data_IF_939595496445
#
_entry.id   IF_939595496445
#
_cell.length_a   1.000
_cell.length_b   1.000
_cell.length_c   1.000
_cell.angle_alpha   90.00
_cell.angle_beta   90.00
_cell.angle_gamma   90.00
#
_symmetry.space_group_name_H-M   'P 1'
#
loop_
_entity.id
_entity.type
_entity.pdbx_description
1 polymer ?
#
# COMPACT_ATOMS: atom_id res chain seq x y z
N UNK A 1 18.30 11.28 -24.62
CA UNK A 1 17.40 11.32 -22.94
C UNK A 1 18.61 11.74 -21.97
N UNK A 2 19.45 10.32 -21.86
CA UNK A 2 20.46 10.23 -21.22
C UNK A 2 21.24 10.77 -20.99
N UNK A 3 21.60 11.87 -21.79
CA UNK A 3 22.54 12.81 -21.84
C UNK A 3 22.07 14.39 -22.07
N UNK A 4 21.19 14.45 -20.80
CA UNK A 4 20.07 15.65 -21.34
C UNK A 4 21.01 17.07 -20.51
N UNK A 5 21.89 16.69 -19.15
CA UNK A 5 22.37 17.50 -18.49
C UNK A 5 24.53 17.44 -18.07
N UNK A 6 24.37 16.08 -19.07
CA UNK A 6 25.95 15.59 -19.78
C UNK A 6 26.24 15.23 -21.34
N UNK A 7 27.57 15.02 -21.22
CA UNK A 7 27.82 15.10 -22.73
C UNK A 7 28.94 14.48 -23.24
N UNK A 8 29.66 13.85 -23.71
CA UNK A 8 30.60 13.40 -24.34
C UNK A 8 31.40 14.44 -25.57
N UNK A 9 32.68 14.72 -25.43
CA UNK A 9 33.24 15.50 -26.52
C UNK A 9 33.89 14.70 -27.77
N UNK A 10 33.74 15.61 -28.49
CA UNK A 10 34.50 14.57 -29.93
C UNK A 10 35.42 13.88 -29.86
N UNK A 11 36.47 14.21 -28.47
CA UNK A 11 38.09 13.65 -28.12
C UNK A 11 37.76 12.08 -27.45
N UNK A 12 35.91 11.80 -27.27
CA UNK A 12 35.39 10.83 -26.38
C UNK A 12 35.24 10.80 -25.05
N UNK A 13 35.64 12.24 -24.25
CA UNK A 13 35.75 12.44 -23.07
C UNK A 13 34.86 13.39 -22.36
N UNK A 14 33.96 12.19 -21.41
CA UNK A 14 32.86 12.45 -20.87
C UNK A 14 32.85 13.88 -19.72
N UNK A 15 31.80 14.50 -20.03
CA UNK A 15 31.42 15.40 -19.01
C UNK A 15 30.67 15.75 -18.20
N UNK A 16 30.32 15.60 -16.78
CA UNK A 16 29.79 15.01 -15.83
C UNK A 16 28.66 16.31 -16.10
N UNK A 17 27.63 15.84 -15.45
CA UNK A 17 26.29 17.09 -15.14
C UNK A 17 26.74 18.10 -14.08
N UNK A 18 26.86 19.12 -14.26
CA UNK A 18 27.07 20.46 -13.29
C UNK A 18 26.62 19.59 -11.59
N UNK A 19 25.74 19.01 -11.50
CA UNK A 19 25.21 18.58 -9.91
C UNK A 19 24.52 16.97 -10.41
N UNK A 20 25.95 16.52 -9.59
CA UNK A 20 26.13 14.74 -10.07
C UNK A 20 24.89 13.67 -10.01
N UNK A 21 23.70 14.33 -8.97
CA UNK A 21 22.51 13.44 -8.91
C UNK A 21 21.52 13.95 -9.72
N UNK A 22 21.15 15.17 -10.79
CA UNK A 22 20.47 15.63 -12.02
C UNK A 22 20.32 14.06 -13.00
N UNK A 23 21.23 13.42 -13.14
CA UNK A 23 20.98 12.14 -13.83
C UNK A 23 19.72 11.42 -13.02
N UNK A 24 19.57 11.35 -12.06
CA UNK A 24 18.70 10.89 -11.16
C UNK A 24 17.45 10.99 -11.14
N UNK A 25 16.96 12.05 -12.38
CA UNK A 25 15.85 12.78 -11.82
C UNK A 25 14.88 11.98 -12.83
N UNK A 26 15.08 11.37 -13.91
CA UNK A 26 14.20 10.17 -14.84
C UNK A 26 13.52 9.29 -13.69
N UNK A 27 15.09 8.60 -12.89
CA UNK A 27 13.98 7.56 -11.92
C UNK A 27 13.47 8.33 -10.80
N UNK A 28 13.57 9.44 -10.26
CA UNK A 28 12.28 9.82 -9.32
C UNK A 28 11.05 10.09 -10.27
N UNK A 29 11.35 10.42 -11.11
CA UNK A 29 9.92 10.53 -12.02
C UNK A 29 9.19 9.38 -11.91
N UNK A 30 9.88 8.18 -12.19
CA UNK A 30 9.27 6.68 -12.31
C UNK A 30 9.06 6.03 -10.88
N UNK A 31 10.13 6.40 -9.88
CA UNK A 31 9.47 5.82 -8.73
C UNK A 31 8.08 6.91 -8.29
N UNK A 32 8.13 8.45 -8.57
CA UNK A 32 6.84 8.69 -8.61
C UNK A 32 5.44 7.91 -8.98
N UNK A 33 5.64 7.78 -10.75
CA UNK A 33 4.42 6.70 -10.58
C UNK A 33 4.34 5.34 -9.99
N UNK A 34 5.55 4.94 -9.68
CA UNK A 34 5.40 3.59 -8.96
C UNK A 34 4.24 4.03 -7.97
N UNK A 35 4.44 4.71 -7.11
CA UNK A 35 3.52 5.36 -6.00
C UNK A 35 2.11 5.26 -6.67
N UNK A 36 1.69 5.99 -7.37
CA UNK A 36 0.37 6.09 -8.65
C UNK A 36 0.13 4.87 -8.78
N UNK A 37 0.89 4.11 -9.04
CA UNK A 37 0.62 2.51 -9.82
C UNK A 37 0.35 1.80 -8.38
N UNK A 38 0.92 1.38 -7.53
CA UNK A 38 0.37 1.18 -6.07
C UNK A 38 -1.03 1.25 -5.33
N UNK A 39 -0.96 2.61 -5.52
CA UNK A 39 -2.64 3.18 -5.43
C UNK A 39 -3.91 2.45 -6.62
N UNK A 40 -3.07 2.27 -7.59
CA UNK A 40 -4.46 1.69 -8.58
C UNK A 40 -4.60 0.53 -8.55
N UNK A 41 -3.26 -0.20 -8.18
CA UNK A 41 -3.10 -1.80 -8.63
C UNK A 41 -4.07 -2.48 -6.87
N UNK A 42 -3.93 -1.22 -5.80
CA UNK A 42 -4.26 -1.89 -4.32
C UNK A 42 -6.29 -1.47 -4.72
N UNK A 43 -6.40 -0.74 -5.17
CA UNK A 43 -7.81 -0.21 -5.92
C UNK A 43 -8.64 -1.25 -6.45
N UNK A 44 -7.63 -1.75 -7.52
CA UNK A 44 -8.53 -2.81 -8.81
C UNK A 44 -8.68 -4.01 -7.66
N UNK A 45 -7.13 -4.76 -7.13
CA UNK A 45 -7.55 -5.53 -6.11
C UNK A 45 -8.63 -5.67 -5.31
N UNK A 46 -8.70 -4.81 -4.29
CA UNK A 46 -9.50 -4.52 -3.36
C UNK A 46 -11.47 -4.19 -3.99
N UNK A 47 -11.24 -3.79 -5.00
CA UNK A 47 -12.38 -3.59 -5.65
C UNK A 47 -13.05 -4.63 -6.17
N UNK A 48 -12.38 -5.79 -6.94
CA UNK A 48 -12.31 -7.16 -6.93
C UNK A 48 -13.12 -7.91 -5.76
N UNK A 49 -11.75 -7.81 -4.72
CA UNK A 49 -12.54 -8.61 -3.33
C UNK A 49 -13.66 -8.34 -2.60
N UNK A 50 -14.01 -6.90 -2.71
CA UNK A 50 -15.00 -6.90 -2.14
C UNK A 50 -16.49 -6.67 -2.73
N UNK A 51 -16.69 -6.64 -4.09
CA UNK A 51 -17.32 -6.96 -5.14
C UNK A 51 -18.13 -8.42 -5.29
N UNK A 52 -16.72 -9.12 -5.09
CA UNK A 52 -16.95 -10.56 -5.11
C UNK A 52 -17.78 -10.80 -3.53
N UNK A 53 -16.79 -11.11 -2.42
CA UNK A 53 -17.30 -11.01 -1.02
C UNK A 53 -19.04 -10.46 -0.49
N UNK A 54 -19.26 -9.40 -1.27
CA UNK A 54 -20.87 -8.96 -1.57
C UNK A 54 -21.97 -9.59 -1.91
N UNK A 55 -21.24 -10.67 -2.71
CA UNK A 55 -21.73 -11.44 -3.92
C UNK A 55 -22.07 -13.13 -3.22
N UNK A 56 -20.69 -13.82 -2.93
CA UNK A 56 -21.18 -14.73 -2.30
C UNK A 56 -21.06 -15.02 -0.79
N UNK A 57 -21.75 -16.36 -1.08
CA UNK A 57 -22.52 -16.73 0.50
C UNK A 57 -22.23 -17.93 0.85
N UNK A 58 -22.15 -18.17 1.91
CA UNK A 58 -21.56 -18.98 2.44
C UNK A 58 -21.59 -19.24 4.21
N UNK A 59 -21.46 -20.79 4.55
CA UNK A 59 -21.93 -21.65 5.72
C UNK A 59 -23.11 -20.73 6.38
N UNK A 60 -22.98 -20.32 7.85
CA UNK A 60 -24.24 -20.28 8.79
C UNK A 60 -25.29 -19.38 8.17
N UNK A 61 -26.28 -19.98 8.34
CA UNK A 61 -27.83 -19.16 7.67
C UNK A 61 -27.78 -17.48 8.93
N UNK A 62 -28.16 -16.61 7.66
CA UNK A 62 -28.48 -15.39 7.95
C UNK A 62 -30.24 -15.57 8.94
N UNK A 63 -30.31 -15.90 10.52
CA UNK A 63 -31.39 -16.21 11.08
C UNK A 63 -32.50 -15.20 10.96
N UNK A 64 -32.61 -14.13 10.21
CA UNK A 64 -33.81 -12.92 9.63
C UNK A 64 -34.45 -13.77 8.31
N UNK A 65 -33.08 -13.82 7.41
CA UNK A 65 -33.64 -14.37 5.95
C UNK A 65 -33.00 -16.00 5.81
N UNK A 66 -32.69 -16.92 6.31
CA UNK A 66 -32.62 -18.32 6.52
C UNK A 66 -31.91 -18.39 5.24
N UNK A 67 -31.22 -17.91 4.43
CA UNK A 67 -29.57 -18.02 3.29
C UNK A 67 -28.39 -17.68 3.80
N UNK A 68 -27.73 -18.21 3.69
CA UNK A 68 -26.00 -18.22 3.95
C UNK A 68 -25.44 -16.64 4.14
N UNK A 69 -25.02 -16.47 4.96
CA UNK A 69 -24.32 -14.95 5.36
C UNK A 69 -23.43 -14.63 4.11
N UNK A 70 -23.68 -13.71 3.88
CA UNK A 70 -22.80 -13.08 2.98
C UNK A 70 -20.87 -13.10 3.19
N UNK A 71 -20.12 -13.43 2.18
CA UNK A 71 -18.87 -13.39 2.80
C UNK A 71 -18.29 -11.90 3.37
N UNK A 72 -18.82 -10.78 2.99
CA UNK A 72 -18.14 -9.87 3.70
C UNK A 72 -18.67 -9.40 5.03
N UNK A 73 -19.69 -10.49 5.84
CA UNK A 73 -20.22 -10.33 6.60
C UNK A 73 -19.48 -11.01 7.81
N UNK A 74 -18.42 -11.62 7.46
CA UNK A 74 -17.53 -12.54 8.61
C UNK A 74 -16.61 -11.17 9.22
N UNK A 75 -16.55 -11.13 10.50
CA UNK A 75 -15.28 -10.13 11.08
C UNK A 75 -14.19 -10.06 10.74
N UNK A 76 -13.46 -11.61 9.95
CA UNK A 76 -12.45 -11.93 9.52
C UNK A 76 -12.19 -11.12 7.76
N UNK A 77 -13.01 -11.63 6.95
CA UNK A 77 -13.73 -10.47 5.72
C UNK A 77 -13.41 -9.05 6.13
N UNK A 78 -13.83 -8.41 7.27
CA UNK A 78 -14.00 -7.17 6.94
C UNK A 78 -12.69 -6.48 7.55
N UNK A 79 -11.79 -7.60 8.86
CA UNK A 79 -10.85 -7.16 9.31
C UNK A 79 -9.66 -7.34 7.87
N UNK A 80 -9.82 -8.07 7.23
CA UNK A 80 -8.74 -8.23 5.85
C UNK A 80 -9.25 -6.99 4.98
N UNK A 81 -10.19 -6.80 4.42
CA UNK A 81 -10.32 -6.13 3.17
C UNK A 81 -10.71 -4.89 3.41
N UNK A 82 -11.23 -4.09 4.61
CA UNK A 82 -11.63 -2.54 4.56
C UNK A 82 -10.49 -1.83 5.20
N UNK A 83 -8.98 -2.57 6.05
CA UNK A 83 -8.33 -2.00 5.97
C UNK A 83 -7.36 -1.72 5.00
N UNK A 84 -7.08 -2.45 3.93
CA UNK A 84 -6.66 -2.25 2.53
C UNK A 84 -7.82 -1.46 1.72
N UNK A 85 -8.85 -1.51 1.74
CA UNK A 85 -9.91 -0.34 1.11
C UNK A 85 -9.29 0.85 1.68
N UNK A 86 -9.17 1.23 2.82
CA UNK A 86 -8.84 2.74 3.86
C UNK A 86 -7.42 3.00 3.51
N UNK A 87 -6.67 2.01 2.80
CA UNK A 87 -5.10 2.57 2.56
C UNK A 87 -5.03 2.63 1.00
N UNK A 88 -5.67 1.79 0.43
CA UNK A 88 -6.15 2.40 -1.26
C UNK A 88 -6.15 3.71 -1.52
N UNK A 89 -7.34 4.46 0.02
CA UNK A 89 -7.96 5.83 -0.62
C UNK A 89 -6.45 6.81 0.18
N UNK A 90 -5.66 6.29 0.93
CA UNK A 90 -4.51 6.73 1.58
C UNK A 90 -3.34 7.12 0.61
N UNK A 91 -3.13 6.04 0.04
CA UNK A 91 -2.19 5.57 -0.94
C UNK A 91 -2.47 6.79 -2.27
N UNK A 92 -3.94 7.14 -2.79
CA UNK A 92 -4.16 7.56 -3.75
C UNK A 92 -3.78 9.36 -3.39
N UNK A 93 -4.22 9.52 -2.17
CA UNK A 93 -3.71 11.02 -2.37
C UNK A 93 -2.53 10.76 -1.60
N UNK A 94 -1.49 9.80 -1.68
CA UNK A 94 -0.25 10.03 -0.98
C UNK A 94 0.76 10.30 -2.76
N UNK A 95 -0.12 9.72 -3.47
CA UNK A 95 0.25 9.77 -5.03
C UNK A 95 0.51 10.57 -5.73
N UNK A 96 -1.13 11.66 -5.49
CA UNK A 96 -1.05 13.09 -5.78
C UNK A 96 0.09 14.10 -4.89
N UNK A 97 0.25 13.88 -3.93
CA UNK A 97 1.26 14.63 -3.21
C UNK A 97 2.68 14.37 -3.56
N UNK A 98 3.27 13.05 -4.14
CA UNK A 98 4.27 12.86 -4.63
C UNK A 98 4.54 13.47 -6.03
N UNK A 99 3.17 13.48 -6.82
CA UNK A 99 3.70 14.13 -8.09
C UNK A 99 3.13 15.87 -7.89
N UNK A 100 2.70 16.52 -7.25
CA UNK A 100 2.99 17.58 -6.90
C UNK A 100 4.38 17.80 -6.82
N UNK A 101 5.06 17.15 -5.32
CA UNK A 101 6.26 17.64 -5.32
C UNK A 101 6.96 17.24 -6.69
N UNK A 102 7.07 16.26 -7.66
CA UNK A 102 7.61 16.25 -8.72
C UNK A 102 7.77 17.23 -9.46
N UNK A 103 6.48 17.70 -10.13
CA UNK A 103 6.30 18.53 -10.82
C UNK A 103 6.77 20.00 -10.11
N UNK A 104 6.75 20.58 -9.29
CA UNK A 104 7.25 21.80 -8.31
C UNK A 104 8.80 21.52 -8.90
N UNK A 105 9.31 20.63 -8.54
CA UNK A 105 10.82 20.58 -8.52
C UNK A 105 11.46 20.31 -10.07
N UNK A 106 10.47 19.98 -10.83
CA UNK A 106 10.37 20.13 -11.89
C UNK A 106 10.24 21.64 -12.67
N UNK A 107 9.37 22.01 -12.29
CA UNK A 107 9.62 23.86 -13.08
C UNK A 107 9.91 24.78 -12.30
N UNK A 108 10.67 24.15 -10.72
CA UNK A 108 11.84 25.12 -9.89
C UNK A 108 13.31 25.10 -10.89
N UNK A 109 14.08 23.46 -11.39
CA UNK A 109 15.14 23.26 -11.73
C UNK A 109 14.69 23.70 -13.30
N UNK A 110 14.24 23.76 -14.03
CA UNK A 110 14.00 24.02 -15.34
C UNK A 110 13.97 25.81 -15.56
N UNK A 111 13.08 26.42 -14.52
CA UNK A 111 13.39 27.75 -14.49
C UNK A 111 13.73 28.70 -13.88
N UNK A 112 14.43 28.33 -12.81
CA UNK A 112 15.48 29.09 -11.70
C UNK A 112 16.95 27.91 -11.57
N UNK A 113 17.39 27.35 -12.23
CA UNK A 113 18.42 26.18 -11.99
C UNK A 113 18.36 25.62 -10.62
N UNK A 114 17.24 25.83 -9.81
CA UNK A 114 17.43 25.35 -8.65
C UNK A 114 16.88 23.94 -8.36
N UNK A 115 17.99 23.19 -7.45
CA UNK A 115 17.88 21.89 -7.30
C UNK A 115 17.97 21.39 -5.52
N UNK A 116 17.53 22.33 -5.12
CA UNK A 116 17.77 22.96 -3.80
C UNK A 116 16.96 21.10 -2.95
N UNK A 117 15.51 21.21 -3.22
CA UNK A 117 14.90 20.26 -3.22
C UNK A 117 15.11 18.99 -3.98
N UNK A 118 16.26 18.39 -4.46
CA UNK A 118 16.50 17.13 -4.95
C UNK A 118 16.54 16.29 -3.73
N UNK A 119 17.53 16.42 -2.73
CA UNK A 119 17.77 15.17 -2.26
C UNK A 119 16.28 15.44 -0.67
N UNK A 120 15.82 15.68 -0.84
CA UNK A 120 14.04 15.40 0.44
C UNK A 120 13.41 14.69 -0.76
N UNK A 121 13.35 15.24 -2.05
CA UNK A 121 12.29 14.44 -3.31
C UNK A 121 13.08 13.12 -3.41
N UNK A 122 14.51 13.02 -3.42
CA UNK A 122 14.98 11.91 -4.22
C UNK A 122 14.53 10.74 -2.88
N UNK A 123 14.95 10.83 -1.60
CA UNK A 123 14.85 10.53 -0.43
C UNK A 123 13.23 10.58 -0.20
N UNK A 124 12.52 10.65 -0.23
CA UNK A 124 10.53 10.65 -0.17
C UNK A 124 10.20 9.69 -1.60
N UNK A 125 10.31 10.12 -2.66
CA UNK A 125 10.06 9.25 -3.80
C UNK A 125 10.56 7.69 -3.48
N UNK A 126 12.12 7.29 -3.13
CA UNK A 126 12.79 6.19 -2.55
C UNK A 126 12.19 5.52 -1.71
N UNK A 127 11.62 6.51 -0.24
CA UNK A 127 10.66 5.66 0.29
C UNK A 127 9.38 5.30 0.34
N UNK A 128 8.91 5.88 -0.47
CA UNK A 128 7.45 6.22 -0.77
C UNK A 128 7.07 4.75 -1.65
N UNK A 129 8.16 4.89 -2.79
CA UNK A 129 8.14 3.38 -3.37
C UNK A 129 7.92 2.17 -2.78
N UNK A 130 8.90 2.11 -2.20
CA UNK A 130 9.50 0.91 -0.90
C UNK A 130 8.13 0.65 -0.63
N UNK A 131 7.61 1.50 0.32
CA UNK A 131 6.48 1.13 1.78
C UNK A 131 5.27 1.25 0.82
N UNK A 132 4.87 2.25 -0.06
CA UNK A 132 3.40 1.56 -1.11
C UNK A 132 3.72 0.53 -1.89
N UNK A 133 4.76 -0.35 -2.66
CA UNK A 133 4.66 -0.99 -3.22
C UNK A 133 4.84 -2.75 -2.68
N UNK A 134 5.74 -2.73 -1.68
CA UNK A 134 5.25 -3.99 -0.42
C UNK A 134 4.15 -3.85 -0.27
N UNK A 135 3.28 -3.09 0.65
CA UNK A 135 1.89 -2.70 0.85
C UNK A 135 1.11 -3.27 -0.17
N UNK A 136 1.22 -2.90 -1.32
CA UNK A 136 0.49 -2.94 -2.31
C UNK A 136 -0.02 -4.75 -2.73
N UNK A 137 1.86 -4.95 -2.86
CA UNK A 137 1.98 -6.10 -3.85
C UNK A 137 1.45 -7.43 -2.57
N UNK A 138 1.37 -7.24 -1.04
CA UNK A 138 0.53 -8.12 -0.07
C UNK A 138 -1.01 -7.76 -0.30
N UNK A 139 -1.05 -7.16 -0.17
CA UNK A 139 -2.47 -6.38 -0.60
C UNK A 139 -3.77 -7.12 -1.61
N UNK A 140 -2.68 -7.29 -3.13
CA UNK A 140 -3.11 -8.09 -3.91
C UNK A 140 -3.33 -9.76 -3.42
N UNK A 141 -2.75 -9.94 -2.97
CA UNK A 141 -2.57 -11.95 -2.44
C UNK A 141 -3.31 -12.07 -1.23
N UNK A 142 -3.62 -10.64 -0.34
CA UNK A 142 -4.35 -11.08 0.74
C UNK A 142 -5.85 -10.67 0.22
N UNK A 143 -6.45 -9.79 -0.68
CA UNK A 143 -7.62 -9.88 -1.43
C UNK A 143 -8.28 -11.36 -2.19
N UNK A 144 -6.98 -11.75 -2.89
CA UNK A 144 -7.24 -13.04 -3.41
C UNK A 144 -7.58 -14.02 -2.49
N UNK A 145 -7.06 -13.96 -1.67
CA UNK A 145 -7.38 -15.32 -0.55
C UNK A 145 -9.00 -14.92 0.11
N UNK A 146 -9.54 -13.79 0.15
CA UNK A 146 -10.63 -13.73 0.51
C UNK A 146 -11.48 -14.06 -0.12
N UNK A 147 -11.48 -14.16 -1.99
CA UNK A 147 -11.77 -14.62 -2.90
C UNK A 147 -11.57 -16.51 -2.68
N UNK A 148 -11.25 -17.22 -1.66
CA UNK A 148 -11.12 -18.62 -1.90
C UNK A 148 -10.62 -19.29 -3.27
N UNK A 149 -11.51 -20.31 -3.56
CA UNK A 149 -11.10 -21.18 -4.36
C UNK A 149 -11.19 -20.26 -6.31
N UNK A 150 -12.37 -19.38 -6.09
CA UNK A 150 -12.33 -18.57 -7.27
C UNK A 150 -11.35 -16.97 -7.61
N UNK A 151 -10.44 -16.96 -6.24
CA UNK A 151 -9.38 -15.98 -6.24
C UNK A 151 -8.53 -16.54 -7.07
N UNK A 152 -8.42 -18.22 -6.91
CA UNK A 152 -6.97 -18.73 -7.86
C UNK A 152 -7.12 -18.67 -9.18
N UNK A 153 -8.23 -19.08 -9.88
CA UNK A 153 -8.73 -19.05 -11.05
C UNK A 153 -7.91 -17.89 -12.12
N UNK A 154 -7.96 -18.02 -13.00
CA UNK A 154 -6.99 -16.80 -14.24
C UNK A 154 -8.85 -15.98 -14.14
N UNK A 155 -9.47 -16.18 -14.37
CA UNK A 155 -10.73 -15.26 -14.47
C UNK A 155 -11.23 -14.45 -13.53
N UNK A 156 -10.50 -14.84 -12.22
CA UNK A 156 -10.30 -13.79 -11.26
C UNK A 156 -9.41 -12.79 -11.23
N UNK A 157 -8.57 -12.77 -12.09
CA UNK A 157 -7.67 -11.66 -12.37
C UNK A 157 -6.62 -11.27 -11.55
N UNK A 158 -6.79 -12.03 -10.18
CA UNK A 158 -5.66 -11.35 -9.47
C UNK A 158 -3.80 -12.22 -9.66
N UNK A 159 -4.12 -13.69 -10.15
CA UNK A 159 -2.79 -14.45 -10.60
C UNK A 159 -2.05 -13.62 -11.57
N UNK A 160 -2.45 -12.70 -12.60
CA UNK A 160 -1.86 -11.92 -13.33
C UNK A 160 -1.78 -10.30 -13.05
N UNK A 161 -2.49 -10.31 -11.81
CA UNK A 161 -2.12 -9.01 -11.73
C UNK A 161 -1.13 -8.85 -10.69
N UNK A 162 -1.00 -9.79 -9.76
CA UNK A 162 -0.16 -10.11 -9.05
C UNK A 162 1.63 -10.25 -9.74
N UNK A 163 1.30 -11.21 -11.02
CA UNK A 163 2.57 -11.69 -11.57
C UNK A 163 3.00 -10.20 -12.48
N UNK A 164 2.41 -9.30 -12.62
CA UNK A 164 2.61 -8.45 -13.38
C UNK A 164 3.07 -7.13 -12.38
N UNK A 165 2.45 -7.01 -11.15
CA UNK A 165 3.14 -6.40 -10.11
C UNK A 165 4.00 -6.78 -9.58
N UNK A 166 4.42 -7.67 -9.15
CA UNK A 166 5.53 -8.33 -7.87
C UNK A 166 6.87 -7.38 -8.55
N UNK A 167 7.71 -7.31 -9.74
CA UNK A 167 8.61 -6.82 -10.38
C UNK A 167 8.80 -5.42 -9.48
N UNK A 168 7.52 -4.83 -8.75
CA UNK A 168 7.73 -3.24 -8.80
C UNK A 168 8.69 -3.20 -7.47
N UNK A 169 8.70 -3.93 -6.34
CA UNK A 169 9.41 -4.41 -5.52
C UNK A 169 10.87 -4.53 -5.21
N UNK A 170 11.57 -4.39 -6.74
CA UNK A 170 12.73 -4.51 -7.22
C UNK A 170 13.15 -3.41 -8.04
N UNK A 171 12.78 -3.44 -9.13
CA UNK A 171 13.31 -2.63 -10.38
C UNK A 171 13.07 -1.05 -9.76
N UNK A 172 13.78 -0.10 -10.54
CA UNK A 172 14.07 1.13 -10.04
C UNK A 172 14.60 1.30 -8.66
N UNK A 173 15.40 0.28 -8.09
CA UNK A 173 15.75 0.40 -6.61
C UNK A 173 15.10 -0.68 -5.87
N UNK A 174 16.13 -1.48 -5.40
CA UNK A 174 15.44 -2.74 -4.01
C UNK A 174 14.87 -2.10 -3.48
N UNK A 175 13.68 -2.04 -2.66
CA UNK A 175 13.08 -1.91 -1.73
C UNK A 175 13.73 -1.35 -0.18
N UNK A 176 14.74 -2.53 0.00
CA UNK A 176 15.37 -1.95 1.44
C UNK A 176 16.68 -1.49 0.60
N UNK A 177 17.23 -1.46 -0.21
CA UNK A 177 18.18 -0.07 -0.74
C UNK A 177 17.49 0.88 -0.75
N UNK A 178 16.29 0.74 -1.24
CA UNK A 178 15.75 2.40 -1.06
C UNK A 178 14.88 2.93 0.27
N UNK A 179 14.92 2.00 1.38
CA UNK A 179 14.68 2.60 2.42
C UNK A 179 16.04 2.75 2.93
N UNK A 180 17.18 2.55 3.12
CA UNK A 180 18.35 3.07 3.27
C UNK A 180 18.73 4.42 2.82
N UNK A 181 18.64 4.76 1.55
CA UNK A 181 18.47 6.10 0.83
C UNK A 181 17.88 6.80 1.84
N UNK A 182 16.66 6.40 2.58
CA UNK A 182 15.54 7.08 2.89
C UNK A 182 16.31 7.66 4.75
N UNK A 183 16.57 6.17 5.23
CA UNK A 183 17.18 6.74 6.38
C UNK A 183 18.36 7.69 6.42
N UNK A 184 19.22 7.32 5.35
CA UNK A 184 20.41 7.99 5.47
C UNK A 184 19.84 9.81 5.42
N UNK A 185 19.07 10.38 4.65
CA UNK A 185 18.52 11.17 4.31
C UNK A 185 17.92 11.71 5.50
N UNK A 186 17.25 11.28 6.29
CA UNK A 186 16.22 11.23 8.04
C UNK A 186 17.12 11.30 8.87
N UNK A 187 18.04 10.66 9.06
CA UNK A 187 19.93 10.59 9.96
C UNK A 187 20.80 12.29 9.80
N UNK A 188 21.08 12.18 8.45
CA UNK A 188 21.87 13.73 8.15
C UNK A 188 20.35 15.19 8.52
N UNK A 189 19.40 14.47 8.32
CA UNK A 189 18.34 15.94 8.57
C UNK A 189 18.70 16.27 10.03
N UNK A 190 18.42 15.30 10.86
CA UNK A 190 18.06 15.04 12.27
C UNK A 190 19.79 15.54 12.94
N UNK A 191 20.54 14.84 12.42
CA UNK A 191 22.36 15.91 12.84
C UNK A 191 22.34 16.73 12.36
N UNK A 192 21.57 17.46 11.32
CA UNK A 192 21.58 18.78 11.18
C UNK A 192 21.04 19.81 12.15
N UNK A 193 19.74 19.28 12.76
CA UNK A 193 18.87 19.99 13.45
C UNK A 193 19.16 20.02 14.80
N UNK A 194 20.27 18.92 15.26
CA UNK A 194 21.06 19.11 16.82
C UNK A 194 22.18 20.11 16.93
N UNK A 195 22.39 20.50 15.37
CA UNK A 195 23.71 21.93 15.68
C UNK A 195 22.60 22.59 15.09
N UNK A 196 20.93 23.01 15.02
CA UNK A 196 20.48 24.33 15.06
C UNK A 196 19.92 24.81 13.55
N UNK A 197 19.62 23.85 12.73
CA UNK A 197 19.38 23.76 11.43
C UNK A 197 17.44 23.56 11.59
N UNK A 198 17.24 24.49 11.09
CA UNK A 198 15.42 24.16 10.76
C UNK A 198 14.88 22.79 9.75
N UNK A 199 14.48 21.72 10.19
CA UNK A 199 14.47 20.83 9.46
C UNK A 199 12.94 21.49 8.03
N UNK A 200 13.07 20.89 7.40
CA UNK A 200 11.53 20.64 6.16
C UNK A 200 10.45 20.70 6.86
N UNK A 201 9.80 21.06 6.96
CA UNK A 201 8.18 21.30 7.09
C UNK A 201 7.43 19.51 7.71
N UNK A 202 7.91 18.61 6.47
CA UNK A 202 7.54 17.34 6.54
C UNK A 202 8.12 16.33 7.93
N UNK A 203 9.23 16.85 7.90
CA UNK A 203 10.31 16.78 8.77
C UNK A 203 10.44 16.97 10.23
N UNK A 204 9.36 17.82 10.60
CA UNK A 204 8.66 19.17 11.68
C UNK A 204 8.48 18.30 12.87
N UNK A 205 8.28 16.96 12.39
CA UNK A 205 7.65 16.24 13.93
C UNK A 205 9.69 15.71 14.64
N UNK A 206 10.62 15.74 14.03
CA UNK A 206 12.18 15.55 14.37
C UNK A 206 12.66 16.79 15.56
N UNK A 207 11.68 17.97 15.77
CA UNK A 207 12.16 19.39 16.38
C UNK A 207 11.82 18.26 18.41
N UNK A 208 10.83 17.64 18.05
CA UNK A 208 10.02 16.91 19.45
C UNK A 208 9.01 16.06 19.93
N UNK A 209 8.71 15.15 19.74
CA UNK A 209 7.53 14.39 20.08
C UNK A 209 6.91 14.75 21.71
N UNK A 210 6.08 14.57 21.96
CA UNK A 210 5.17 14.46 22.85
C UNK A 210 5.76 13.01 23.96
N UNK A 211 5.97 13.04 25.10
CA UNK A 211 7.12 11.68 25.47
C UNK A 211 5.66 10.80 26.14
N UNK A 212 4.84 11.32 26.19
CA UNK A 212 3.05 10.32 26.00
C UNK A 212 2.36 10.47 24.94
N UNK A 213 1.43 9.78 24.48
CA UNK A 213 0.38 9.68 23.47
C UNK A 213 -0.95 10.61 24.21
N UNK A 214 -1.39 11.46 23.56
CA UNK A 214 -2.34 12.56 23.22
C UNK A 214 -3.61 11.39 23.49
N UNK A 215 -3.14 10.17 23.08
CA UNK A 215 -4.13 8.58 23.20
C UNK A 215 -4.42 8.20 24.37
N UNK A 216 -3.42 8.07 24.81
CA UNK A 216 -3.17 8.23 26.27
C UNK A 216 -3.78 8.94 27.28
N UNK A 217 -3.96 9.34 27.25
CA UNK A 217 -5.03 11.22 27.75
C UNK A 217 -6.23 11.11 27.98
N UNK A 218 -7.42 10.09 27.84
CA UNK A 218 -8.17 10.22 27.51
C UNK A 218 -9.27 10.97 25.83
N UNK A 219 -7.88 11.06 24.66
CA UNK A 219 -8.44 11.64 23.50
C UNK A 219 -9.41 10.34 22.93
N UNK A 220 -10.06 10.81 22.10
CA UNK A 220 -11.37 9.74 21.06
C UNK A 220 -10.21 9.34 20.97
N UNK A 221 -10.01 7.80 20.35
CA UNK A 221 -9.52 7.01 19.57
C UNK A 221 -9.96 7.62 17.87
N UNK A 222 -10.79 8.20 18.11
CA UNK A 222 -11.26 8.92 16.52
C UNK A 222 -10.86 10.35 16.14
N UNK A 223 -9.68 11.10 17.05
CA UNK A 223 -9.28 12.28 16.53
C UNK A 223 -8.06 11.86 15.70
N UNK A 224 -7.96 12.41 14.68
CA UNK A 224 -7.32 12.32 13.47
C UNK A 224 -6.02 13.04 14.05
N UNK A 225 -5.77 14.01 14.78
CA UNK A 225 -4.45 14.57 15.31
C UNK A 225 -3.60 13.75 16.60
N UNK A 226 -4.43 12.83 17.26
CA UNK A 226 -4.26 12.29 18.22
C UNK A 226 -3.36 11.08 17.50
N UNK A 227 -4.17 10.31 16.92
CA UNK A 227 -3.64 9.76 15.63
C UNK A 227 -2.35 9.97 15.17
N UNK A 228 -2.11 11.12 14.26
CA UNK A 228 -1.11 11.32 13.73
C UNK A 228 -0.08 11.92 14.83
N UNK A 229 -0.50 12.17 15.69
CA UNK A 229 0.57 12.41 16.89
C UNK A 229 1.70 11.25 17.35
N UNK A 230 0.68 10.32 17.25
CA UNK A 230 1.07 8.64 17.51
C UNK A 230 2.21 8.48 16.50
N UNK A 231 2.04 8.25 15.39
CA UNK A 231 2.88 8.23 13.92
C UNK A 231 3.98 9.27 13.99
N UNK A 232 4.06 10.47 14.65
CA UNK A 232 4.95 11.31 15.04
C UNK A 232 5.87 10.68 15.80
N UNK A 233 5.38 10.17 16.92
CA UNK A 233 6.27 9.46 18.15
C UNK A 233 6.84 8.76 17.44
N UNK A 234 6.23 7.69 16.89
CA UNK A 234 7.19 6.82 16.53
C UNK A 234 8.23 6.76 15.33
N UNK A 235 7.94 7.80 14.45
CA UNK A 235 8.73 7.93 13.36
C UNK A 235 10.08 8.85 13.92
N UNK A 236 10.10 9.98 14.93
CA UNK A 236 10.93 10.63 15.75
C UNK A 236 11.64 9.54 16.53
N UNK A 237 11.08 8.73 17.56
CA UNK A 237 11.86 7.68 18.05
C UNK A 237 12.74 6.76 17.40
N UNK A 238 11.85 5.82 16.19
CA UNK A 238 13.08 4.86 15.76
C UNK A 238 14.31 5.73 14.90
N UNK A 239 13.61 7.07 14.24
CA UNK A 239 14.66 7.90 13.82
C UNK A 239 16.09 8.33 14.84
N UNK A 240 15.52 8.65 16.00
CA UNK A 240 16.43 9.07 16.97
C UNK A 240 17.36 7.82 17.35
N UNK A 241 16.79 6.99 17.45
CA UNK A 241 17.57 5.52 17.90
C UNK A 241 18.62 5.12 16.90
N UNK A 242 18.01 5.11 15.39
CA UNK A 242 18.87 4.36 14.42
C UNK A 242 20.19 5.56 14.34
N UNK A 243 19.63 7.13 14.43
CA UNK A 243 21.22 7.98 14.89
C UNK A 243 21.89 7.49 15.93
N UNK A 244 21.75 7.29 17.14
CA UNK A 244 22.31 6.86 18.53
C UNK A 244 22.71 5.79 18.23
N UNK A 245 22.07 4.41 17.85
CA UNK A 245 22.99 3.33 17.62
C UNK A 245 24.34 3.33 16.29
N UNK A 246 23.94 4.40 15.49
CA UNK A 246 25.01 4.72 14.09
C UNK A 246 26.03 5.41 14.57
N UNK A 247 26.18 6.06 16.26
CA UNK A 247 27.11 6.81 16.73
C UNK A 247 28.15 7.66 15.64
N UNK A 248 29.50 7.47 15.90
CA UNK A 248 30.33 8.26 15.14
C UNK A 248 31.06 7.21 13.97
N UNK A 249 30.11 5.83 13.57
CA UNK A 249 30.35 5.26 12.78
C UNK A 249 30.14 6.37 11.27
N UNK A 250 31.02 6.02 10.48
CA UNK A 250 30.79 6.21 8.93
C UNK A 250 29.64 6.00 8.36
N UNK A 251 29.15 6.21 7.07
CA UNK A 251 27.47 6.33 6.78
C UNK A 251 27.11 5.30 6.10
N UNK A 252 28.39 4.67 5.80
CA UNK A 252 28.57 3.31 4.82
C UNK A 252 28.40 1.92 5.85
N UNK A 253 29.27 2.32 7.28
CA UNK A 253 29.51 1.02 8.04
C UNK A 253 28.51 0.91 8.61
N UNK A 254 27.77 2.49 9.67
CA UNK A 254 26.29 2.22 9.80
C UNK A 254 25.45 1.99 9.47
N UNK A 255 25.24 1.75 7.94
CA UNK A 255 24.15 1.26 7.40
C UNK A 255 24.28 -0.22 6.83
N UNK A 256 25.67 -0.68 6.78
CA UNK A 256 26.23 -2.22 6.78
C UNK A 256 25.60 -2.90 8.18
N UNK A 257 25.70 -1.97 9.50
CA UNK A 257 25.82 -2.90 10.31
C UNK A 257 24.10 -2.74 11.23
N UNK A 258 23.57 -1.41 10.92
CA UNK A 258 22.73 -1.34 11.78
C UNK A 258 21.07 -1.27 10.46
N UNK A 259 21.23 -1.81 9.33
CA UNK A 259 20.69 -1.54 8.62
C UNK A 259 18.85 -2.02 8.41
N UNK A 260 18.93 -3.17 9.77
CA UNK A 260 17.48 -3.51 9.46
C UNK A 260 16.90 -2.22 10.73
N UNK A 261 17.57 -1.10 11.74
CA UNK A 261 17.32 -0.63 12.40
C UNK A 261 16.55 0.92 11.71
N UNK A 262 17.56 1.14 10.07
CA UNK A 262 17.61 1.76 9.43
C UNK A 262 16.31 2.16 8.84
N UNK A 263 16.28 0.38 8.04
CA UNK A 263 15.20 0.29 7.27
C UNK A 263 13.71 0.34 8.11
N UNK A 264 13.68 0.56 9.26
CA UNK A 264 12.43 0.42 10.47
C UNK A 264 12.10 1.68 10.59
N UNK A 265 13.55 2.92 10.59
CA UNK A 265 13.18 4.53 11.00
C UNK A 265 12.14 5.12 9.34
N UNK A 266 13.01 4.82 8.14
CA UNK A 266 12.58 4.43 7.25
C UNK A 266 10.97 4.41 6.82
N UNK A 267 10.89 3.17 7.17
CA UNK A 267 9.14 2.60 7.25
C UNK A 267 8.23 3.59 8.44
N UNK A 268 8.63 3.63 9.49
CA UNK A 268 7.99 4.49 10.04
C UNK A 268 7.76 6.00 9.82
N UNK A 269 8.89 6.67 9.28
CA UNK A 269 8.69 8.02 8.33
C UNK A 269 7.49 7.49 7.46
N UNK A 270 8.17 7.15 6.37
CA UNK A 270 6.66 6.62 5.45
C UNK A 270 5.39 6.47 5.56
N UNK A 271 5.53 5.59 6.76
CA UNK A 271 4.04 5.37 7.07
C UNK A 271 3.32 6.90 7.99
N UNK A 272 3.64 7.56 8.30
CA UNK A 272 3.95 9.08 8.98
C UNK A 272 3.62 9.88 7.71
N UNK A 273 4.59 9.89 6.70
CA UNK A 273 4.07 10.80 5.50
C UNK A 273 2.85 10.38 4.85
N UNK A 274 2.26 9.00 5.03
CA UNK A 274 1.18 8.61 3.92
C UNK A 274 0.17 8.95 4.98
N UNK A 275 -0.17 8.78 6.66
CA UNK A 275 -1.06 9.37 7.29
C UNK A 275 -1.12 10.94 7.25
N UNK A 276 -0.13 11.46 7.73
CA UNK A 276 -0.07 13.05 7.43
C UNK A 276 -1.23 13.52 5.97
N UNK A 277 -0.58 12.68 5.07
CA UNK A 277 -1.35 13.11 3.87
C UNK A 277 -2.97 12.79 3.45
N UNK A 278 -3.22 11.64 4.23
CA UNK A 278 -4.50 11.44 4.13
C UNK A 278 -5.19 12.11 4.75
N UNK A 279 -5.25 12.68 6.49
CA UNK A 279 -5.33 13.93 6.96
C UNK A 279 -5.47 15.32 6.03
N UNK A 280 -4.84 15.48 5.55
CA UNK A 280 -4.82 16.84 5.26
C UNK A 280 -5.81 16.49 3.78
N UNK A 281 -5.64 15.92 3.26
CA UNK A 281 -6.62 15.68 2.05
C UNK A 281 -8.26 14.91 2.08
N UNK A 282 -8.25 14.78 3.70
CA UNK A 282 -9.97 14.74 4.52
C UNK A 282 -10.11 16.22 4.90
N UNK A 283 -8.58 17.10 5.49
CA UNK A 283 -9.71 18.62 5.71
C UNK A 283 -9.93 19.25 4.34
N UNK A 284 -9.40 19.02 3.27
CA UNK A 284 -8.98 19.65 2.08
C UNK A 284 -10.45 19.51 1.40
N UNK A 285 -11.09 18.23 1.60
CA UNK A 285 -12.31 17.48 1.18
C UNK A 285 -13.28 18.18 2.07
N UNK A 286 -13.48 18.64 3.59
CA UNK A 286 -14.07 18.88 4.16
C UNK A 286 -14.88 20.07 3.90
N UNK A 287 -14.83 21.13 3.00
CA UNK A 287 -15.81 21.65 2.92
C UNK A 287 -16.63 21.19 1.10
N UNK A 288 -16.29 20.65 0.32
CA UNK A 288 -16.60 19.77 -0.92
C UNK A 288 -17.93 18.86 -1.15
N UNK A 289 -18.09 18.42 0.24
CA UNK A 289 -18.56 17.28 0.18
C UNK A 289 -19.86 17.44 1.46
N UNK A 290 -20.88 16.37 0.98
CA UNK A 290 -22.03 16.28 2.58
C UNK A 290 -21.42 15.61 3.69
N UNK A 291 -21.96 16.07 4.81
CA UNK A 291 -21.59 15.87 6.03
C UNK A 291 -21.78 14.03 6.10
N UNK A 292 -22.90 13.08 5.39
CA UNK A 292 -22.53 11.87 5.04
C UNK A 292 -21.26 11.35 4.75
N UNK A 293 -21.02 11.83 3.38
CA UNK A 293 -19.77 11.50 2.98
C UNK A 293 -18.42 11.58 4.05
N UNK A 294 -18.67 12.98 4.08
CA UNK A 294 -17.58 13.25 5.27
C UNK A 294 -16.99 12.16 6.64
N UNK A 295 -18.33 11.90 7.18
CA UNK A 295 -18.79 10.71 7.93
C UNK A 295 -17.57 9.27 7.68
N UNK A 296 -18.25 9.05 6.48
CA UNK A 296 -17.51 7.82 5.81
C UNK A 296 -16.02 8.19 5.45
N UNK A 297 -15.57 9.08 5.24
CA UNK A 297 -14.09 9.34 4.60
C UNK A 297 -13.70 9.64 6.11
N UNK A 298 -14.00 10.21 6.86
CA UNK A 298 -13.57 10.12 8.56
C UNK A 298 -13.23 8.40 9.39
N UNK A 299 -14.19 7.61 8.55
CA UNK A 299 -14.39 6.52 9.44
C UNK A 299 -12.91 5.82 8.22
N UNK A 300 -12.28 6.03 7.62
CA UNK A 300 -11.62 5.41 6.62
C UNK A 300 -10.15 5.63 6.98
N UNK A 301 -9.89 7.13 7.63
CA UNK A 301 -8.99 8.00 7.75
C UNK A 301 -8.49 7.55 9.37
N UNK A 302 -9.33 7.27 10.34
CA UNK A 302 -8.92 6.15 11.32
C UNK A 302 -9.11 5.04 11.64
N UNK A 303 -10.14 4.66 10.61
CA UNK A 303 -9.27 2.42 10.03
C UNK A 303 -8.09 2.72 9.70
N UNK A 304 -7.81 3.44 8.82
CA UNK A 304 -6.42 3.30 8.65
C UNK A 304 -5.17 3.65 9.53
N UNK A 305 -5.63 4.41 10.16
CA UNK A 305 -4.44 5.17 11.22
C UNK A 305 -4.47 4.22 12.38
N UNK A 306 -5.44 3.70 13.14
CA UNK A 306 -5.89 2.39 14.10
C UNK A 306 -5.25 1.34 13.69
N UNK A 307 -5.15 1.33 12.58
CA UNK A 307 -4.78 -0.08 12.04
C UNK A 307 -3.21 -0.57 11.91
N UNK A 308 -2.81 0.50 11.55
CA UNK A 308 -1.20 0.76 11.22
C UNK A 308 -0.74 1.42 12.68
N UNK A 309 -1.28 1.27 13.76
CA UNK A 309 -0.93 1.54 14.95
C UNK A 309 -0.72 -0.24 15.44
N UNK A 310 -1.88 -0.54 15.21
CA UNK A 310 -2.43 -2.13 15.55
C UNK A 310 -1.13 -2.57 14.89
N UNK A 311 -1.30 -2.55 13.59
CA UNK A 311 0.09 -3.51 12.83
C UNK A 311 1.71 -3.41 13.36
N UNK A 312 1.95 -2.39 14.50
CA UNK A 312 3.35 -2.19 15.01
C UNK A 312 3.20 -2.05 16.41
N UNK A 313 2.33 -2.16 16.79
CA UNK A 313 1.47 -2.33 18.51
C UNK A 313 3.70 -2.43 19.54
N UNK A 314 3.94 -3.04 19.34
CA UNK A 314 5.40 -3.93 19.78
C UNK A 314 6.06 -2.42 20.31
N UNK A 315 6.43 -1.72 18.61
CA UNK A 315 7.10 0.12 19.18
C UNK A 315 6.40 0.97 19.75
N UNK A 316 5.53 0.63 20.18
CA UNK A 316 4.71 1.72 20.96
C UNK A 316 4.48 1.20 22.49
N UNK A 317 4.42 -0.02 22.80
CA UNK A 317 5.11 -0.70 23.90
C UNK A 317 6.17 -0.21 24.52
N UNK A 318 7.40 -0.52 23.26
CA UNK A 318 8.65 -0.69 23.83
C UNK A 318 9.00 0.50 25.16
N UNK A 319 8.82 1.90 24.52
CA UNK A 319 8.36 3.64 25.31
C UNK A 319 7.63 3.66 26.10
N UNK A 320 6.43 2.40 26.54
CA UNK A 320 5.16 2.75 27.45
C UNK A 320 4.55 3.92 26.65
N UNK A 321 4.67 4.45 25.45
CA UNK A 321 3.36 5.67 24.45
C UNK A 321 2.33 4.76 24.16
N UNK A 322 1.98 3.51 24.54
CA UNK A 322 0.56 3.30 24.58
C UNK A 322 1.19 1.87 25.69
N UNK A 323 -0.23 1.72 26.61
CA UNK A 323 -0.34 0.25 27.58
C UNK A 323 -0.97 -0.23 26.52
N UNK A 324 -1.04 -1.79 27.30
CA UNK A 324 -1.98 -2.84 26.83
C UNK A 324 -3.28 -2.47 26.89
N UNK A 325 -4.00 -1.84 27.90
CA UNK A 325 -5.18 -1.56 28.17
C UNK A 325 -5.63 -0.86 27.00
N UNK A 326 -4.95 0.02 26.10
CA UNK A 326 -5.23 1.42 25.30
C UNK A 326 -4.79 0.31 24.09
N UNK A 327 -3.68 -0.54 24.40
CA UNK A 327 -3.70 -1.63 22.85
C UNK A 327 -5.30 -2.38 22.61
N UNK A 328 -6.05 -2.89 23.63
CA UNK A 328 -7.08 -3.54 23.79
C UNK A 328 -8.16 -2.54 23.10
N UNK A 329 -8.61 -1.03 23.77
CA UNK A 329 -9.27 -0.42 22.92
C UNK A 329 -9.32 0.02 22.07
N UNK A 330 -7.78 0.37 21.23
CA UNK A 330 -7.61 0.48 19.62
C UNK A 330 -8.29 -1.20 18.68
N UNK A 331 -7.77 -2.03 19.50
CA UNK A 331 -8.49 -3.09 19.06
C UNK A 331 -10.05 -3.21 18.61
N UNK A 332 -11.00 -2.92 20.16
CA UNK A 332 -11.92 -2.67 20.13
C UNK A 332 -12.92 -1.53 19.05
N UNK A 333 -12.01 -0.66 19.04
CA UNK A 333 -12.50 0.50 18.02
C UNK A 333 -12.14 0.22 16.49
N UNK A 334 -11.29 -0.58 16.15
CA UNK A 334 -11.25 -0.72 14.81
C UNK A 334 -12.27 -1.81 14.51
N UNK A 335 -12.78 -2.86 15.07
CA UNK A 335 -13.78 -3.69 15.18
C UNK A 335 -15.49 -3.31 15.13
N UNK A 336 -15.31 -1.56 16.07
CA UNK A 336 -16.32 -1.03 15.52
C UNK A 336 -16.38 -0.42 13.84
N UNK A 337 -15.08 0.04 14.31
CA UNK A 337 -15.29 0.62 12.59
C UNK A 337 -15.49 -0.18 11.56
N UNK A 338 -15.29 -1.78 11.59
CA UNK A 338 -15.45 -2.23 10.47
C UNK A 338 -17.08 -2.67 10.46
N UNK A 339 -17.97 -2.64 11.46
CA UNK A 339 -19.16 -2.27 11.33
C UNK A 339 -19.71 -1.60 10.58
N UNK A 340 -19.18 -0.13 10.98
CA UNK A 340 -19.85 1.11 10.54
C UNK A 340 -19.28 1.52 9.14
N UNK A 341 -18.36 0.89 8.46
CA UNK A 341 -18.10 0.87 7.06
C UNK A 341 -18.57 0.03 6.47
N UNK A 342 -19.05 -1.31 7.16
CA UNK A 342 -19.32 -1.79 6.07
C UNK A 342 -21.15 -1.77 5.19
N UNK A 343 -21.79 -1.20 5.52
CA UNK A 343 -22.56 -0.75 4.65
C UNK A 343 -22.37 0.13 3.35
N UNK A 344 -21.41 0.58 3.13
CA UNK A 344 -21.09 1.91 2.45
C UNK A 344 -19.87 1.11 1.55
N UNK A 345 -20.07 0.04 1.95
CA UNK A 345 -18.13 -1.12 1.47
C UNK A 345 -18.38 -1.23 0.28
N UNK A 346 -19.62 -1.07 -1.17
CA UNK A 346 -19.89 -1.29 -2.26
C UNK A 346 -19.72 0.46 -3.05
N UNK A 347 -20.33 1.43 -2.25
CA UNK A 347 -19.95 2.75 -2.74
C UNK A 347 -18.59 3.31 -2.79
N UNK A 348 -18.18 2.85 -1.61
CA UNK A 348 -16.42 2.93 -1.90
C UNK A 348 -15.59 2.47 -3.00
N UNK A 349 -15.97 1.46 -3.44
CA UNK A 349 -15.06 0.66 -4.19
C UNK A 349 -15.69 1.30 -5.55
N UNK A 350 -17.14 1.28 -6.21
CA UNK A 350 -17.38 2.45 -7.19
C UNK A 350 -16.81 3.65 -6.84
N UNK A 351 -16.70 4.48 -6.28
CA UNK A 351 -15.75 5.92 -5.86
C UNK A 351 -14.60 5.52 -6.48
N UNK A 352 -13.87 4.80 -6.67
CA UNK A 352 -12.81 4.62 -7.30
C UNK A 352 -12.86 4.68 -9.01
N UNK A 353 -14.10 4.84 -9.80
CA UNK A 353 -14.41 4.73 -10.90
C UNK A 353 -13.62 3.67 -12.11
N UNK A 354 -13.21 2.93 -11.20
CA UNK A 354 -12.87 1.80 -12.49
C UNK A 354 -13.87 0.55 -12.66
N UNK A 355 -13.91 0.51 -14.50
CA UNK A 355 -14.61 0.42 -15.38
C UNK A 355 -14.25 -1.66 -15.03
N UNK A 356 -15.21 -2.64 -15.68
CA UNK A 356 -14.96 -3.89 -15.69
C UNK A 356 -13.90 -4.63 -16.39
N UNK A 357 -13.90 -3.66 -17.72
CA UNK A 357 -12.73 -3.77 -18.26
C UNK A 357 -11.38 -3.75 -17.84
N UNK A 358 -10.84 -2.49 -17.31
CA UNK A 358 -9.83 -2.11 -16.69
C UNK A 358 -9.80 -2.95 -15.41
N UNK A 359 -11.07 -3.58 -14.97
CA UNK A 359 -10.94 -5.27 -13.59
C UNK A 359 -9.90 -6.14 -14.13
N UNK A 360 -10.68 -6.39 -15.39
CA UNK A 360 -10.12 -7.61 -15.95
C UNK A 360 -10.34 -9.32 -15.21
N UNK A 361 -11.80 -9.12 -14.74
CA UNK A 361 -12.26 -10.35 -13.31
C UNK A 361 -13.34 -10.13 -13.40
N UNK A 362 -13.85 -11.67 -13.83
CA UNK A 362 -14.88 -11.83 -14.03
C UNK A 362 -15.56 -11.77 -12.59
N UNK A 363 -14.89 -11.64 -11.06
CA UNK A 363 -15.07 -11.46 -9.86
C UNK A 363 -16.04 -9.85 -9.39
N UNK A 364 -15.28 -9.17 -10.50
CA UNK A 364 -15.47 -8.10 -10.04
C UNK A 364 -16.22 -7.17 -10.74
N UNK A 365 -17.25 -8.28 -11.39
CA UNK A 365 -18.28 -7.74 -12.62
C UNK A 365 -18.97 -6.51 -11.57
N UNK A 366 -19.50 -5.57 -12.08
CA UNK A 366 -20.27 -4.45 -11.58
C UNK A 366 -21.61 -4.66 -10.93
N UNK A 367 -22.39 -5.35 -12.05
CA UNK A 367 -23.70 -5.66 -11.89
C UNK A 367 -23.73 -7.35 -10.42
N UNK A 368 -23.06 -7.61 -10.18
CA UNK A 368 -22.72 -8.94 -9.38
C UNK A 368 -23.03 -10.14 -9.90
N UNK A 369 -23.24 -10.32 -11.22
CA UNK A 369 -23.66 -11.66 -11.96
C UNK A 369 -22.37 -12.35 -12.37
N UNK A 370 -21.63 -12.64 -11.39
CA UNK A 370 -20.12 -13.65 -10.83
C UNK A 370 -20.36 -14.64 -11.70
N UNK A 371 -21.90 -15.48 -11.27
CA UNK A 371 -21.71 -16.78 -12.13
C UNK A 371 -21.83 -17.12 -12.84
N UNK A 372 -22.56 -16.03 -13.72
CA UNK A 372 -22.70 -16.30 -15.12
C UNK A 372 -21.65 -15.67 -15.93
N UNK A 373 -20.87 -14.69 -15.63
CA UNK A 373 -19.54 -14.45 -16.37
C UNK A 373 -18.96 -15.57 -15.86
N UNK A 374 -18.83 -16.05 -15.00
CA UNK A 374 -17.70 -17.66 -15.23
C UNK A 374 -17.89 -18.41 -15.59
N UNK A 375 -19.07 -18.26 -15.82
CA UNK A 375 -20.23 -19.39 -16.96
C UNK A 375 -19.88 -19.68 -18.45
N UNK A 376 -19.93 -18.18 -19.04
CA UNK A 376 -19.84 -17.79 -20.24
C UNK A 376 -18.66 -18.04 -20.80
N UNK A 377 -17.58 -17.33 -19.88
CA UNK A 377 -16.15 -17.15 -19.86
C UNK A 377 -15.78 -18.61 -20.18
N UNK A 378 -16.17 -19.37 -19.26
CA UNK A 378 -15.61 -21.21 -19.40
C UNK A 378 -16.22 -21.92 -20.39
N UNK A 379 -17.47 -21.42 -20.77
CA UNK A 379 -17.92 -22.29 -22.54
C UNK A 379 -17.27 -21.36 -23.72
N UNK A 380 -16.71 -20.20 -23.51
CA UNK A 380 -16.01 -19.45 -24.70
C UNK A 380 -14.26 -19.75 -24.79
N UNK A 381 -14.04 -20.73 -23.75
CA UNK A 381 -12.58 -21.15 -23.38
C UNK A 381 -12.43 -22.42 -24.55
N UNK A 382 -11.14 -21.72 -25.96
CA UNK A 382 -11.23 -23.29 -26.60
C UNK A 382 -11.29 -24.72 -26.20
N UNK A 383 -10.61 -25.12 -25.29
CA UNK A 383 -10.48 -26.60 -25.03
C UNK A 383 -12.06 -26.89 -24.45
N UNK A 384 -12.92 -26.13 -24.67
CA UNK A 384 -14.53 -26.32 -23.62
C UNK A 384 -15.60 -26.57 -25.47
N UNK A 385 -14.71 -26.01 -26.60
CA UNK A 385 -15.20 -26.14 -27.57
C UNK A 385 -15.54 -27.42 -28.04
N UNK A 386 -14.35 -28.42 -27.52
CA UNK A 386 -14.87 -29.66 -27.82
C UNK A 386 -15.36 -30.75 -27.12
N UNK A 387 -15.98 -31.34 -26.90
CA UNK A 387 -16.00 -32.05 -26.03
C UNK A 387 -15.18 -33.29 -25.66
N UNK A 388 -14.26 -33.84 -26.14
CA UNK A 388 -13.29 -34.82 -25.63
C UNK A 388 -11.60 -33.56 -26.43
N UNK A 389 -10.85 -33.89 -24.99
CA UNK A 389 -9.63 -33.05 -24.98
C UNK A 389 -8.50 -33.39 -26.34
N UNK A 390 -7.75 -32.60 -26.53
CA UNK A 390 -6.68 -32.85 -27.79
C UNK A 390 -5.75 -33.74 -27.27
N UNK A 391 -6.10 -34.83 -28.09
CA UNK A 391 -4.84 -36.32 -28.22
C UNK A 391 -6.08 -37.54 -27.23
N UNK A 392 -6.98 -37.18 -26.97
CA UNK A 392 -7.86 -37.86 -26.71
C UNK A 392 -8.31 -39.16 -27.17
N UNK A 393 -8.08 -39.27 -28.37
CA UNK A 393 -8.66 -40.14 -29.09
C UNK A 393 -7.54 -41.47 -28.80
N UNK A 394 -6.02 -40.49 -29.86
CA UNK A 394 -4.92 -41.37 -29.53
C UNK A 394 -4.25 -41.59 -28.37
N UNK A 395 -4.13 -41.19 -27.60
CA UNK A 395 -3.58 -40.94 -26.13
C UNK A 395 -4.23 -42.07 -25.08
N UNK A 396 -5.43 -41.64 -25.07
CA UNK A 396 -6.40 -41.83 -23.48
C UNK A 396 -7.23 -43.22 -24.12
N UNK A 397 -8.01 -42.46 -25.14
CA UNK A 397 -8.75 -43.04 -25.62
C UNK A 397 -8.63 -45.06 -26.02
N UNK A 398 -7.61 -45.27 -26.46
CA UNK A 398 -6.82 -46.47 -26.67
C UNK A 398 -6.71 -47.34 -25.20
N UNK A 399 -6.30 -46.50 -24.26
CA UNK A 399 -5.85 -47.20 -22.44
C UNK A 399 -7.38 -46.99 -22.23
N UNK A 400 -8.22 -46.78 -22.06
CA UNK A 400 -9.58 -46.73 -21.69
C UNK A 400 -10.11 -48.08 -22.23
N UNK A 401 -10.23 -48.03 -23.24
CA UNK A 401 -11.26 -49.20 -24.32
C UNK A 401 -10.48 -50.80 -23.82
N UNK A 402 -9.24 -50.52 -23.03
CA UNK A 402 -8.24 -51.78 -23.06
C UNK A 402 -9.00 -52.94 -21.75
N UNK A 403 -9.72 -52.28 -21.32
CA UNK A 403 -10.42 -52.85 -20.16
C UNK A 403 -9.78 -53.09 -19.08
N UNK A 404 -8.57 -53.23 -18.65
CA UNK A 404 -7.76 -53.44 -17.84
C UNK A 404 -7.06 -52.35 -17.05
N UNK A 405 -7.61 -51.23 -16.39
CA UNK A 405 -7.44 -51.24 -14.90
C UNK A 405 -7.82 -52.41 -13.78
N UNK A 406 -6.70 -53.08 -13.53
CA UNK A 406 -6.68 -54.26 -12.47
C UNK A 406 -6.94 -53.74 -11.39
N UNK A 407 -8.91 -53.77 -11.15
CA UNK A 407 -9.40 -53.70 -9.81
C UNK A 407 -8.39 -54.13 -8.96
N UNK A 408 -7.01 -53.53 -8.47
CA UNK A 408 -6.35 -54.08 -7.09
C UNK A 408 -7.55 -54.38 -6.03
N UNK A 409 -7.75 -55.42 -5.81
CA UNK A 409 -8.11 -55.74 -4.67
C UNK A 409 -7.33 -55.62 -3.05
N UNK A 410 -7.56 -53.90 -2.85
CA UNK A 410 -7.21 -53.59 -1.38
C UNK A 410 -8.25 -54.47 -0.52
#
# INVERSE_FOLDING_TARGET
>A
MLMGHSRVEPDGMYVPAPVSKVSYGTMVFIRSDIVMNAALYMKKAVTIAIRYNLVRRQSNPDTATGKECQVIDYQHSQRTLFPILAKAFAFHVTSDYMRRMYFEFQKNSRKKNDFSALPELHATSSGLKAYCSWATKDAIEACRLTCGGHGYMNLAGFGTTLASYAPNVTYEGDNNVLCLQTARYLLKVYRKMLTGETPPQVLGYLTGASSRSSLALGASLRDEKAILDAYAHRAWRLVTEACKVSGELTPDDAMRVHMVQWITAAKAHCAFVVMYNFILAYEETRPRVSADTLRVLHRLVCLHGLCGIDDTMGEFLEDAHIDGEQASDIRDEIFKLLKEIRPDAAALVDAFGLNDYFLNSALGAKDGDVYRRLYDEVQDAPLNKKHTPPGYAELLQPKLSRGNFGVSKL
#
